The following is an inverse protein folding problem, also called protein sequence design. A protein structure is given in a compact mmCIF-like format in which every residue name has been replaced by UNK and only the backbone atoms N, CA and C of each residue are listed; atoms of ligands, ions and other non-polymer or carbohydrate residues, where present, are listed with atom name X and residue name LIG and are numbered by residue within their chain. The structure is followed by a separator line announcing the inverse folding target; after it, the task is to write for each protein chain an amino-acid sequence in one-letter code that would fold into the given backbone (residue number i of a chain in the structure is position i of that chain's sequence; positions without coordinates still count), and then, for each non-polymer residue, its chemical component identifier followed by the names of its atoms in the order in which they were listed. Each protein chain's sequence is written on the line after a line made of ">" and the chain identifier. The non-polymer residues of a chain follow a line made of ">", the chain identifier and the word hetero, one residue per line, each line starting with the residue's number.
data_IF_909037975095
#
_entry.id   IF_909037975095
#
_cell.length_a   1.000
_cell.length_b   1.000
_cell.length_c   1.000
_cell.angle_alpha   90.00
_cell.angle_beta   90.00
_cell.angle_gamma   90.00
#
_symmetry.space_group_name_H-M   'P 1'
#
loop_
_entity.id
_entity.type
_entity.pdbx_description
1 polymer ?
#
# COMPACT_ATOMS: atom_id res chain seq x y z
N UNK A 1 -9.64 13.00 -7.51
CA UNK A 1 -10.80 12.49 -8.82
C UNK A 1 -9.53 11.43 -9.16
N UNK A 2 -9.73 10.80 -10.37
CA UNK A 2 -8.97 9.92 -10.70
C UNK A 2 -7.46 9.62 -10.89
N UNK A 3 -6.77 11.22 -11.11
CA UNK A 3 -5.48 11.34 -11.02
C UNK A 3 -4.80 11.50 -9.82
N UNK A 4 -5.58 12.00 -9.35
CA UNK A 4 -4.82 12.32 -7.35
C UNK A 4 -5.29 10.80 -7.13
N UNK A 5 -6.19 9.89 -7.00
CA UNK A 5 -5.97 8.64 -7.11
C UNK A 5 -5.15 8.14 -7.22
N UNK A 6 -4.28 7.92 -8.54
CA UNK A 6 -3.13 7.24 -9.37
C UNK A 6 -1.80 7.97 -8.23
N UNK A 7 -1.88 9.34 -8.15
CA UNK A 7 -0.58 9.86 -7.73
C UNK A 7 -0.40 9.50 -5.86
N UNK A 8 -2.02 9.07 -5.62
CA UNK A 8 -1.64 8.70 -3.78
C UNK A 8 -1.71 7.21 -3.86
N UNK A 9 -2.06 6.43 -4.85
CA UNK A 9 -1.58 5.09 -4.97
C UNK A 9 -0.13 4.87 -5.26
N UNK A 10 0.59 5.32 -6.35
CA UNK A 10 1.89 5.52 -6.22
C UNK A 10 2.83 5.93 -5.13
N UNK A 11 2.09 6.45 -3.85
CA UNK A 11 3.08 7.16 -2.94
C UNK A 11 2.65 5.64 -2.06
N UNK A 12 0.96 4.84 -1.55
CA UNK A 12 1.29 3.77 -0.36
C UNK A 12 2.69 2.66 -1.76
N UNK A 13 2.04 2.50 -2.13
CA UNK A 13 3.25 1.95 -2.78
C UNK A 13 4.82 1.73 -2.78
N UNK A 14 5.20 3.17 -3.16
CA UNK A 14 6.29 3.41 -3.01
C UNK A 14 6.83 3.20 -1.22
N UNK A 15 5.61 3.68 0.27
CA UNK A 15 5.98 3.61 1.33
C UNK A 15 5.88 2.07 1.84
N UNK A 16 4.86 0.91 1.11
CA UNK A 16 5.40 -0.55 0.49
C UNK A 16 6.64 -0.88 0.54
N UNK A 17 7.14 -0.45 -0.16
CA UNK A 17 8.32 -0.93 -1.15
C UNK A 17 9.69 -0.54 -0.14
N UNK A 18 9.56 0.25 0.82
CA UNK A 18 10.38 0.72 1.42
C UNK A 18 10.40 -0.01 3.12
N UNK A 19 8.85 -0.32 3.44
CA UNK A 19 8.79 -1.00 4.66
C UNK A 19 9.14 -2.44 4.01
N UNK A 20 9.14 -3.33 2.80
CA UNK A 20 9.99 -4.69 2.61
C UNK A 20 11.34 -4.23 2.15
N UNK A 21 11.82 -3.20 2.18
CA UNK A 21 13.71 -3.01 2.34
C UNK A 21 13.54 -3.47 3.62
N UNK A 22 13.60 -1.87 4.13
CA UNK A 22 13.35 -2.40 5.79
C UNK A 22 13.81 -3.81 6.50
N UNK A 23 12.43 -4.83 6.05
CA UNK A 23 12.46 -5.96 6.44
C UNK A 23 13.72 -7.02 5.59
N UNK A 24 14.67 -6.55 4.74
CA UNK A 24 15.19 -7.10 4.04
C UNK A 24 14.42 -7.54 2.75
N UNK A 25 13.70 -7.53 2.72
CA UNK A 25 12.75 -8.02 1.35
C UNK A 25 12.59 -7.60 0.07
N UNK A 26 12.61 -7.89 -1.20
CA UNK A 26 11.98 -6.91 -2.33
C UNK A 26 10.38 -7.31 -2.41
N UNK A 27 9.92 -5.81 -2.87
CA UNK A 27 8.22 -5.88 -2.82
C UNK A 27 7.74 -6.91 -3.91
N UNK A 28 6.87 -7.65 -3.53
CA UNK A 28 6.00 -8.47 -4.84
C UNK A 28 6.52 -9.61 -4.83
N UNK A 29 7.72 -10.10 -4.02
CA UNK A 29 8.56 -11.33 -4.51
C UNK A 29 7.92 -12.74 -3.13
N UNK A 30 7.32 -12.05 -1.82
CA UNK A 30 6.97 -12.82 -1.21
C UNK A 30 5.43 -13.34 -0.89
N UNK A 31 5.67 -15.01 -1.46
CA UNK A 31 4.17 -15.48 -1.31
C UNK A 31 3.09 -15.52 -0.14
N UNK A 32 2.28 -15.34 -0.46
CA UNK A 32 1.09 -14.78 0.53
C UNK A 32 0.59 -16.39 1.13
N UNK A 33 1.22 -16.51 1.83
CA UNK A 33 0.59 -17.67 2.93
C UNK A 33 0.90 -17.67 4.17
N UNK A 34 0.32 -18.50 5.23
CA UNK A 34 0.42 -18.59 7.00
C UNK A 34 1.88 -19.20 7.29
N UNK A 35 2.84 -19.27 6.18
CA UNK A 35 4.41 -18.68 6.89
C UNK A 35 4.57 -17.71 6.52
N UNK A 36 4.40 -16.49 5.24
CA UNK A 36 4.96 -15.30 5.41
C UNK A 36 5.38 -14.60 6.60
N UNK A 37 6.29 -14.03 6.52
CA UNK A 37 6.76 -12.82 7.48
C UNK A 37 6.28 -12.09 8.10
N UNK A 38 5.71 -11.54 9.69
CA UNK A 38 4.76 -11.17 10.53
C UNK A 38 5.15 -9.09 9.76
N UNK A 39 6.10 -8.95 9.83
CA UNK A 39 6.79 -7.95 9.51
C UNK A 39 5.99 -7.53 7.55
N UNK A 40 6.46 -8.57 6.88
CA UNK A 40 6.22 -8.14 5.70
C UNK A 40 4.24 -8.57 5.25
N UNK A 41 3.23 -8.91 6.37
CA UNK A 41 2.09 -9.13 6.39
C UNK A 41 1.40 -7.47 7.21
N UNK A 42 2.46 -7.03 7.98
CA UNK A 42 2.03 -5.68 8.46
C UNK A 42 2.42 -4.64 7.15
N UNK A 43 3.32 -5.20 6.79
CA UNK A 43 3.27 -3.72 5.61
C UNK A 43 2.41 -3.58 4.66
N UNK A 44 1.87 -4.85 4.23
CA UNK A 44 0.65 -5.01 2.99
C UNK A 44 -0.27 -4.52 3.42
N UNK A 45 -0.93 -4.84 5.13
CA UNK A 45 -1.97 -4.56 5.75
C UNK A 45 -2.11 -2.60 5.71
N UNK A 46 -1.04 -2.31 6.02
CA UNK A 46 -0.70 -0.52 5.78
C UNK A 46 -0.92 -0.05 4.40
N UNK A 47 -0.56 -0.75 3.66
CA UNK A 47 -0.83 -0.51 2.10
C UNK A 47 -2.03 -0.56 1.90
N UNK A 48 -2.63 -1.53 2.24
CA UNK A 48 -4.29 -1.81 1.70
C UNK A 48 -5.23 -0.86 2.48
N UNK A 49 -4.58 -0.68 3.97
CA UNK A 49 -5.27 0.45 4.25
C UNK A 49 -4.88 1.96 4.14
N UNK A 50 -4.00 2.10 3.30
CA UNK A 50 -3.40 3.27 2.62
C UNK A 50 -4.51 3.63 1.11
N UNK A 51 -4.02 2.75 0.61
CA UNK A 51 -5.05 2.01 -0.88
C UNK A 51 -6.24 2.88 -0.26
N UNK A 52 -7.30 2.22 0.35
CA UNK A 52 -8.72 2.33 1.28
C UNK A 52 -8.73 3.68 1.23
N UNK A 53 -7.79 4.24 1.57
CA UNK A 53 -8.08 5.89 1.96
C UNK A 53 -7.63 6.85 1.05
N UNK A 54 -7.26 6.20 0.09
CA UNK A 54 -6.72 7.37 -1.30
C UNK A 54 -8.07 6.82 -2.10
N UNK A 55 -8.83 6.05 -2.30
CA UNK A 55 -9.77 5.67 -2.73
C UNK A 55 -11.09 6.05 -2.62
N UNK A 56 -11.24 6.43 -0.80
CA UNK A 56 -12.06 7.44 -0.45
C UNK A 56 -11.89 8.88 -0.37
N UNK A 57 -10.85 9.01 -0.63
CA UNK A 57 -10.34 10.76 -0.37
C UNK A 57 -10.62 10.91 -1.98
N UNK A 58 -10.02 10.51 -2.61
CA UNK A 58 -9.77 10.80 -4.16
C UNK A 58 -10.92 10.70 -5.05
N UNK A 59 -11.55 9.41 -4.67
CA UNK A 59 -12.62 8.85 -6.12
C UNK A 59 -14.21 9.68 -4.94
N UNK A 60 -14.14 9.13 -3.84
CA UNK A 60 -15.53 9.45 -3.27
C UNK A 60 -15.86 10.65 -2.58
N UNK A 61 -14.68 11.67 -2.05
CA UNK A 61 -15.30 12.49 -1.78
C UNK A 61 -15.83 13.32 -2.37
N UNK A 62 -16.91 14.03 -1.81
CA UNK A 62 -17.68 15.39 -2.70
C UNK A 62 -16.36 16.19 -3.13
N UNK A 63 -16.02 16.81 -4.38
CA UNK A 63 -15.00 17.71 -4.33
C UNK A 63 -16.02 18.78 -4.46
N UNK A 64 -15.48 20.18 -3.72
CA UNK A 64 -15.73 21.07 -3.83
C UNK A 64 -16.28 22.26 -5.50
#
# INVERSE_FOLDING_TARGET
>A
GPIAYALCQTGCNTVAAACYSAAGFQFGTVVASLLAPATILACNTALGTCSATCATVALFAPTP
#
